data_IF_569094738353
#
_entry.id   IF_569094738353
#
_cell.length_a   1.000
_cell.length_b   1.000
_cell.length_c   1.000
_cell.angle_alpha   90.00
_cell.angle_beta   90.00
_cell.angle_gamma   90.00
#
_symmetry.space_group_name_H-M   'P 1'
#
loop_
_entity.id
_entity.type
_entity.pdbx_description
1 polymer ?
#
# COMPACT_ATOMS: atom_id res chain seq x y z
N UNK A 1 9.48 -17.51 71.62
CA UNK A 1 9.01 -18.03 70.36
C UNK A 1 8.92 -16.56 69.83
N UNK A 2 9.67 -17.41 68.31
CA UNK A 2 9.40 -16.40 67.26
C UNK A 2 10.13 -15.40 67.12
N UNK A 3 11.93 -15.38 66.59
CA UNK A 3 11.79 -14.88 65.36
C UNK A 3 11.19 -13.93 64.63
N UNK A 4 12.16 -12.80 64.59
CA UNK A 4 12.49 -11.03 63.45
C UNK A 4 12.77 -11.69 62.66
N UNK A 5 11.74 -11.68 61.53
CA UNK A 5 12.43 -11.13 59.85
C UNK A 5 11.63 -10.37 59.21
N UNK A 6 12.32 -9.53 59.26
CA UNK A 6 11.89 -8.52 57.89
C UNK A 6 12.41 -8.81 57.03
N UNK A 7 11.60 -8.63 55.22
CA UNK A 7 12.26 -9.21 54.25
C UNK A 7 12.13 -7.56 53.20
N UNK A 8 13.61 -7.28 53.14
CA UNK A 8 13.24 -6.30 52.07
C UNK A 8 13.70 -7.15 50.86
N UNK A 9 13.10 -6.59 50.10
CA UNK A 9 12.73 -6.79 48.27
C UNK A 9 13.56 -5.82 47.72
N UNK A 10 14.82 -6.00 47.57
CA UNK A 10 15.63 -5.31 46.49
C UNK A 10 15.50 -5.60 45.41
N UNK A 11 14.78 -5.25 44.14
CA UNK A 11 14.50 -5.61 43.01
C UNK A 11 15.41 -4.50 41.70
N UNK A 12 16.54 -5.52 41.57
CA UNK A 12 17.73 -4.62 40.87
C UNK A 12 17.20 -5.01 39.39
N UNK A 13 17.17 -3.55 38.55
CA UNK A 13 17.29 -3.97 37.01
C UNK A 13 17.89 -4.23 36.07
N UNK A 14 17.54 -5.75 35.40
CA UNK A 14 18.65 -5.51 34.33
C UNK A 14 17.78 -5.12 32.81
N UNK A 15 18.42 -3.86 31.89
CA UNK A 15 17.92 -3.66 30.93
C UNK A 15 19.00 -4.59 29.90
N UNK A 16 18.24 -5.28 29.62
CA UNK A 16 19.22 -5.81 28.10
C UNK A 16 19.58 -5.48 27.20
N UNK A 17 20.22 -4.57 26.48
CA UNK A 17 20.91 -4.08 25.60
C UNK A 17 21.85 -4.88 24.70
N UNK A 18 20.86 -6.13 23.94
CA UNK A 18 21.71 -7.03 22.81
C UNK A 18 21.90 -6.23 21.83
N UNK A 19 23.43 -6.44 22.37
CA UNK A 19 24.34 -5.91 20.70
C UNK A 19 24.38 -7.26 20.01
N UNK A 20 24.35 -7.10 18.25
CA UNK A 20 24.55 -8.28 17.70
C UNK A 20 25.46 -7.89 17.25
N UNK A 21 26.84 -8.61 17.14
CA UNK A 21 28.22 -8.81 16.70
C UNK A 21 27.98 -9.66 15.15
N UNK A 22 28.17 -8.94 14.46
CA UNK A 22 28.70 -9.64 12.71
C UNK A 22 29.74 -10.27 12.76
N UNK A 23 29.58 -11.72 12.48
CA UNK A 23 30.64 -12.54 12.26
C UNK A 23 30.82 -13.07 10.84
N UNK A 24 31.80 -13.18 10.10
CA UNK A 24 31.77 -13.42 8.68
C UNK A 24 32.64 -14.42 9.01
N UNK A 25 32.20 -15.52 7.99
CA UNK A 25 33.18 -16.90 7.62
C UNK A 25 32.11 -18.11 7.27
N UNK A 26 31.99 -17.89 5.84
CA UNK A 26 32.09 -19.20 5.12
C UNK A 26 31.62 -20.64 5.44
N UNK A 27 31.00 -21.33 4.55
CA UNK A 27 30.61 -22.68 3.86
C UNK A 27 30.66 -23.97 4.89
N UNK A 28 29.75 -24.69 4.70
CA UNK A 28 29.47 -26.11 4.68
C UNK A 28 28.49 -26.64 5.16
N UNK A 29 27.86 -27.53 3.79
CA UNK A 29 26.56 -28.55 3.43
C UNK A 29 26.41 -29.18 4.57
N UNK A 30 25.30 -30.06 5.01
CA UNK A 30 23.48 -30.36 4.56
C UNK A 30 22.78 -29.91 5.74
N UNK A 31 21.11 -30.38 5.11
CA UNK A 31 20.16 -30.47 5.66
C UNK A 31 19.44 -29.83 5.95
N UNK A 32 18.66 -28.92 5.28
CA UNK A 32 16.71 -29.34 5.19
C UNK A 32 16.03 -28.64 4.14
N UNK A 33 15.68 -29.32 3.17
CA UNK A 33 14.87 -28.94 2.79
C UNK A 33 13.63 -28.04 3.30
N UNK A 34 13.47 -26.96 3.16
CA UNK A 34 12.09 -26.38 3.51
C UNK A 34 12.63 -24.54 2.77
N UNK A 35 12.86 -24.19 1.54
CA UNK A 35 13.28 -22.73 0.86
C UNK A 35 12.07 -22.62 0.05
N UNK A 36 10.98 -21.91 0.42
CA UNK A 36 9.92 -21.32 -0.48
C UNK A 36 10.23 -20.10 0.06
N UNK A 37 10.43 -19.71 -1.04
CA UNK A 37 10.87 -18.04 -2.02
C UNK A 37 10.03 -16.85 -0.92
N UNK A 38 10.53 -16.09 -0.81
CA UNK A 38 10.15 -14.93 -0.33
C UNK A 38 11.35 -13.90 -1.10
N UNK A 39 10.86 -13.12 -1.59
CA UNK A 39 12.07 -12.15 -2.28
C UNK A 39 12.57 -11.30 -2.16
N UNK A 40 14.10 -10.93 -1.92
CA UNK A 40 14.85 -9.47 -2.04
C UNK A 40 13.90 -8.25 -2.86
N UNK A 41 13.59 -7.58 -2.07
CA UNK A 41 13.48 -6.14 -3.21
C UNK A 41 14.06 -5.29 -3.63
N UNK A 42 14.37 -5.52 -5.00
CA UNK A 42 15.07 -4.33 -5.35
C UNK A 42 14.40 -3.04 -5.49
N UNK A 43 14.65 -1.70 -4.96
CA UNK A 43 13.83 -0.54 -5.09
C UNK A 43 14.32 0.03 -7.02
N UNK A 44 13.47 -0.04 -7.90
CA UNK A 44 13.45 0.86 -8.29
C UNK A 44 13.10 2.20 -8.35
N UNK A 45 13.29 2.88 -7.51
CA UNK A 45 13.11 4.57 -7.10
C UNK A 45 12.97 5.49 -8.74
N UNK A 46 11.26 5.60 -9.18
CA UNK A 46 11.77 6.51 -10.06
C UNK A 46 10.37 8.14 -9.42
N UNK A 47 11.32 8.92 -8.90
CA UNK A 47 10.73 9.95 -8.09
C UNK A 47 10.15 10.78 -8.94
N UNK A 48 8.69 11.03 -8.67
CA UNK A 48 8.34 12.35 -9.44
C UNK A 48 7.96 13.33 -8.57
N UNK A 49 9.08 14.53 -8.87
CA UNK A 49 9.32 15.85 -8.05
C UNK A 49 8.21 16.54 -7.20
N UNK A 50 7.08 16.60 -7.20
CA UNK A 50 6.24 17.00 -6.46
C UNK A 50 5.09 16.77 -4.99
N UNK A 51 5.61 15.53 -5.00
CA UNK A 51 4.75 14.76 -3.94
C UNK A 51 5.45 14.65 -2.48
N UNK A 52 5.75 16.13 -1.94
CA UNK A 52 6.55 16.08 -0.69
C UNK A 52 5.13 16.04 0.33
N UNK A 53 5.12 14.72 0.78
CA UNK A 53 4.94 14.10 2.12
C UNK A 53 5.35 13.33 2.67
N UNK A 54 5.70 13.31 3.78
CA UNK A 54 6.81 12.25 4.75
C UNK A 54 5.99 11.14 4.58
N UNK A 55 6.39 10.59 4.00
CA UNK A 55 6.69 9.05 4.36
C UNK A 55 7.19 8.32 5.29
N UNK A 56 6.67 8.00 6.59
CA UNK A 56 7.64 7.53 7.48
C UNK A 56 7.53 5.73 6.38
N UNK A 57 8.97 5.66 6.50
CA UNK A 57 9.05 4.51 5.84
C UNK A 57 8.35 3.11 6.78
N UNK A 58 7.35 2.55 6.64
CA UNK A 58 7.10 1.21 6.95
C UNK A 58 7.47 0.11 5.56
N UNK A 59 8.31 -0.63 6.47
CA UNK A 59 8.96 -1.90 5.37
C UNK A 59 7.76 -2.40 4.64
N UNK A 60 7.87 -2.43 3.40
CA UNK A 60 7.06 -3.21 3.16
C UNK A 60 7.02 -4.47 2.57
N UNK A 61 6.59 -4.92 2.69
CA UNK A 61 6.51 -6.73 1.94
C UNK A 61 6.08 -6.57 0.44
N UNK A 62 6.42 -7.12 -0.30
CA UNK A 62 5.76 -7.11 -1.57
C UNK A 62 4.45 -7.86 -1.77
N UNK A 63 3.55 -6.64 -2.05
CA UNK A 63 2.05 -6.67 -2.11
C UNK A 63 1.51 -7.55 -3.23
N UNK A 64 1.40 -8.61 -2.47
CA UNK A 64 0.74 -9.39 -4.23
C UNK A 64 0.42 -9.03 -4.93
N UNK A 65 0.47 -9.17 -6.52
CA UNK A 65 -0.02 -8.37 -7.46
C UNK A 65 -1.72 -7.98 -7.79
N UNK A 66 -2.17 -7.36 -6.90
CA UNK A 66 -3.22 -6.66 -7.27
C UNK A 66 -3.85 -6.96 -8.93
N UNK A 67 -4.66 -6.62 -9.34
CA UNK A 67 -5.07 -6.60 -11.10
C UNK A 67 -4.72 -5.26 -11.30
N UNK A 68 -4.56 -5.43 -12.76
CA UNK A 68 -4.35 -3.79 -13.26
C UNK A 68 -5.00 -2.69 -13.15
N UNK A 69 -6.48 -2.89 -12.82
CA UNK A 69 -7.48 -2.14 -12.77
C UNK A 69 -7.86 -1.71 -10.98
N UNK A 70 -7.08 -2.17 -10.06
CA UNK A 70 -7.08 -2.28 -8.76
C UNK A 70 -6.29 -1.06 -8.14
N UNK A 71 -7.31 0.52 -8.16
CA UNK A 71 -6.18 1.20 -7.30
C UNK A 71 -5.88 1.26 -5.99
N UNK A 72 -4.48 1.53 -5.94
CA UNK A 72 -4.18 1.25 -4.36
C UNK A 72 -5.04 2.85 -3.45
N UNK A 73 -5.48 2.68 -2.80
CA UNK A 73 -5.70 3.67 -1.83
C UNK A 73 -4.70 4.16 -1.11
N UNK A 74 -3.85 3.29 -0.25
CA UNK A 74 -2.96 3.49 0.37
C UNK A 74 -1.85 4.05 0.25
N UNK A 75 -1.76 4.30 -1.00
CA UNK A 75 -0.19 4.89 -1.29
C UNK A 75 -0.56 6.79 -1.86
N UNK A 76 0.20 7.19 -0.95
CA UNK A 76 -0.27 8.57 -1.84
C UNK A 76 0.58 8.97 -3.34
N UNK A 77 -0.06 9.93 -3.58
CA UNK A 77 0.17 10.04 -5.10
C UNK A 77 0.53 9.31 -6.20
N UNK A 78 -0.37 8.53 -6.21
CA UNK A 78 -0.51 7.24 -7.64
C UNK A 78 -1.26 7.89 -8.63
N UNK A 79 -0.32 7.56 -9.82
CA UNK A 79 -1.12 7.89 -11.03
C UNK A 79 -2.19 6.62 -11.59
N UNK A 80 -3.57 6.84 -11.41
CA UNK A 80 -4.08 5.44 -12.05
C UNK A 80 -4.98 5.46 -13.88
N UNK A 81 -4.69 4.79 -14.17
CA UNK A 81 -5.52 4.33 -15.77
C UNK A 81 -6.45 3.94 -15.42
N UNK A 82 -7.98 4.01 -16.24
CA UNK A 82 -9.34 3.37 -16.48
C UNK A 82 -9.43 2.93 -17.73
N UNK A 83 -9.80 2.16 -18.00
CA UNK A 83 -10.78 2.18 -19.53
C UNK A 83 -12.16 2.19 -19.28
N UNK A 84 -12.99 1.25 -18.48
CA UNK A 84 -14.58 1.52 -17.91
C UNK A 84 -14.36 1.15 -16.18
N UNK A 85 -15.07 2.43 -16.22
CA UNK A 85 -15.37 2.39 -14.79
C UNK A 85 -15.66 1.52 -13.62
N UNK A 86 -16.32 0.87 -14.05
CA UNK A 86 -16.78 -0.57 -13.83
C UNK A 86 -16.06 -1.57 -13.63
N UNK A 87 -14.76 -1.71 -13.96
CA UNK A 87 -13.25 -2.70 -13.96
C UNK A 87 -12.67 -1.81 -12.65
N UNK A 88 -12.91 -0.76 -12.29
CA UNK A 88 -12.29 -0.19 -11.52
C UNK A 88 -12.42 -0.59 -9.66
N UNK A 89 -11.63 -1.25 -9.52
CA UNK A 89 -11.43 -1.72 -8.20
C UNK A 89 -10.85 -0.74 -7.15
N UNK A 90 -10.87 -0.49 -5.70
CA UNK A 90 -9.97 0.35 -4.91
C UNK A 90 -9.48 -1.07 -3.95
N UNK A 91 -8.18 -0.73 -3.68
CA UNK A 91 -7.34 -1.67 -2.88
C UNK A 91 -7.00 -0.89 -2.16
N UNK A 92 -6.73 -2.21 -0.48
CA UNK A 92 -6.22 -1.71 0.50
C UNK A 92 -5.45 -3.07 1.12
N UNK A 93 -4.13 -2.77 0.92
CA UNK A 93 -2.77 -4.00 1.33
C UNK A 93 -3.32 -4.55 2.29
N UNK A 94 -3.90 -3.94 3.94
CA UNK A 94 -3.49 -4.29 4.80
C UNK A 94 -5.28 -4.65 5.31
N UNK A 95 -5.53 -5.18 4.42
CA UNK A 95 -6.99 -5.30 4.73
C UNK A 95 -7.95 -5.49 5.63
N UNK A 96 -7.31 -5.16 6.84
CA UNK A 96 -7.48 -5.43 8.37
C UNK A 96 -8.06 -4.80 9.00
N UNK A 97 -8.40 -3.38 8.20
CA UNK A 97 -8.94 -2.60 8.62
C UNK A 97 -10.39 -2.34 8.21
N UNK A 98 -11.16 -2.46 9.29
CA UNK A 98 -12.72 -1.98 8.84
C UNK A 98 -13.27 -0.23 9.41
N UNK A 99 -13.52 0.53 8.82
CA UNK A 99 -14.02 1.60 8.61
C UNK A 99 -14.72 2.84 8.19
N UNK A 100 -14.82 3.71 8.48
CA UNK A 100 -15.24 4.92 7.56
C UNK A 100 -14.21 5.03 6.39
N UNK A 101 -15.05 5.79 5.20
CA UNK A 101 -13.73 5.82 4.28
C UNK A 101 -15.02 7.18 3.18
N UNK A 102 -13.61 7.69 2.74
CA UNK A 102 -14.13 9.06 2.17
C UNK A 102 -13.79 9.07 0.70
N UNK A 103 -14.14 9.57 -0.40
CA UNK A 103 -13.32 9.76 -1.30
C UNK A 103 -14.60 10.98 -1.51
N UNK A 104 -13.09 11.96 -2.70
CA UNK A 104 -13.72 13.45 -3.11
C UNK A 104 -13.23 13.53 -4.26
N UNK A 105 -13.95 14.16 -4.81
CA UNK A 105 -13.30 14.87 -6.45
C UNK A 105 -13.19 16.25 -6.33
N UNK A 106 -11.78 16.38 -6.60
CA UNK A 106 -11.05 17.60 -6.19
C UNK A 106 -11.63 19.22 -6.77
N UNK A 107 -12.17 18.45 -8.00
CA UNK A 107 -12.48 19.23 -8.85
C UNK A 107 -14.25 19.87 -8.88
N UNK A 108 -15.04 18.89 -8.75
CA UNK A 108 -16.29 19.22 -8.19
C UNK A 108 -16.73 19.40 -6.50
N UNK A 109 -15.88 18.68 -6.24
CA UNK A 109 -16.32 18.74 -4.70
C UNK A 109 -17.16 17.82 -4.31
N UNK A 110 -17.50 17.07 -5.00
CA UNK A 110 -18.42 16.32 -4.83
C UNK A 110 -17.46 14.76 -3.84
N UNK A 111 -18.33 14.76 -2.74
CA UNK A 111 -18.04 13.89 -1.72
C UNK A 111 -19.06 12.48 -1.34
N UNK A 112 -18.13 11.58 -1.44
CA UNK A 112 -18.76 10.50 -0.99
C UNK A 112 -18.01 9.88 0.09
N UNK A 113 -19.10 9.12 0.84
CA UNK A 113 -18.33 8.64 2.05
C UNK A 113 -19.15 6.77 2.47
N UNK A 114 -18.12 6.06 2.92
CA UNK A 114 -18.78 4.43 2.61
C UNK A 114 -17.73 3.77 4.12
N UNK A 115 -18.71 2.67 4.54
CA UNK A 115 -17.83 1.68 5.41
C UNK A 115 -17.26 0.75 4.63
N UNK A 116 -15.98 0.45 4.96
CA UNK A 116 -15.00 -0.06 4.21
C UNK A 116 -15.33 -1.78 5.23
N UNK A 117 -15.98 -2.83 5.21
CA UNK A 117 -15.80 -4.30 5.37
C UNK A 117 -14.75 -4.91 6.00
N UNK A 118 -14.59 -5.07 7.59
CA UNK A 118 -13.63 -6.15 8.01
C UNK A 118 -12.84 -7.45 6.82
N UNK A 119 -11.96 -7.68 6.92
CA UNK A 119 -11.47 -8.75 6.26
C UNK A 119 -11.67 -8.63 4.76
N UNK A 120 -12.17 -6.98 3.87
CA UNK A 120 -12.20 -7.02 2.63
C UNK A 120 -10.52 -6.48 2.12
N UNK A 121 -10.07 -6.85 1.16
CA UNK A 121 -8.65 -5.85 1.01
C UNK A 121 -9.29 -4.97 -0.77
N UNK A 122 -10.75 -5.34 -1.40
CA UNK A 122 -10.52 -4.25 -2.15
C UNK A 122 -12.21 -4.41 -1.97
N UNK A 123 -12.77 -3.04 -2.88
CA UNK A 123 -14.12 -2.67 -2.78
C UNK A 123 -14.22 -2.13 -4.53
N UNK A 124 -15.30 -2.68 -4.95
CA UNK A 124 -15.50 -1.80 -6.40
C UNK A 124 -15.87 -0.26 -6.27
N UNK A 125 -15.16 0.49 -7.34
CA UNK A 125 -15.81 2.00 -7.34
C UNK A 125 -17.22 2.38 -7.00
N UNK A 126 -17.42 3.21 -5.89
CA UNK A 126 -19.02 3.37 -5.82
C UNK A 126 -19.85 4.27 -6.82
N UNK A 127 -20.17 3.53 -8.02
CA UNK A 127 -20.52 3.91 -9.36
C UNK A 127 -21.99 4.97 -8.72
N UNK A 128 -22.66 4.18 -7.82
CA UNK A 128 -24.20 4.02 -7.70
C UNK A 128 -24.40 6.17 -6.93
N UNK A 129 -22.69 6.58 -6.47
CA UNK A 129 -22.82 7.31 -5.51
C UNK A 129 -22.01 8.11 -5.79
N UNK A 130 -20.78 8.13 -6.42
CA UNK A 130 -20.18 9.15 -7.55
C UNK A 130 -19.51 8.24 -8.58
N UNK A 131 -19.84 8.80 -9.70
CA UNK A 131 -19.36 9.20 -11.21
C UNK A 131 -17.77 9.10 -11.01
N UNK A 132 -16.73 8.13 -11.85
CA UNK A 132 -15.92 8.18 -11.83
C UNK A 132 -15.41 8.83 -13.19
N UNK A 133 -14.38 10.02 -13.33
CA UNK A 133 -13.77 10.64 -14.36
C UNK A 133 -12.47 10.82 -14.24
N UNK A 134 -11.84 11.57 -15.31
CA UNK A 134 -10.58 11.79 -15.49
C UNK A 134 -10.17 13.11 -14.65
N UNK A 135 -9.15 12.75 -13.38
CA UNK A 135 -9.17 14.46 -12.53
C UNK A 135 -8.11 13.60 -11.03
N UNK A 136 -7.94 14.82 -10.32
CA UNK A 136 -7.69 14.45 -8.73
C UNK A 136 -8.55 14.12 -7.72
N UNK A 137 -8.71 13.39 -7.02
CA UNK A 137 -9.20 12.74 -6.10
C UNK A 137 -8.57 12.50 -4.58
N UNK A 138 -9.38 13.10 -3.52
CA UNK A 138 -9.23 13.14 -2.23
C UNK A 138 -9.35 11.93 -1.38
N UNK A 139 -8.47 10.40 -1.39
CA UNK A 139 -8.87 9.51 -0.47
C UNK A 139 -8.64 9.53 1.04
N UNK A 140 -9.71 9.47 1.94
CA UNK A 140 -9.68 9.53 3.17
C UNK A 140 -10.00 8.12 4.05
N UNK A 141 -8.87 7.71 4.59
CA UNK A 141 -8.48 6.17 5.25
C UNK A 141 -8.29 6.80 6.74
N UNK A 142 -8.54 6.46 7.25
CA UNK A 142 -8.75 6.62 8.67
C UNK A 142 -8.17 7.87 8.99
N UNK A 143 -8.47 9.01 8.81
CA UNK A 143 -7.85 10.30 9.07
C UNK A 143 -6.87 10.77 8.17
N UNK A 144 -6.34 9.70 7.58
CA UNK A 144 -5.12 9.94 6.92
C UNK A 144 -5.59 10.61 5.28
N UNK A 145 -5.15 11.85 4.76
CA UNK A 145 -5.31 11.88 3.28
C UNK A 145 -4.45 11.85 2.04
N UNK A 146 -4.76 11.01 0.69
CA UNK A 146 -3.98 10.57 0.14
C UNK A 146 -4.53 11.15 -1.24
N UNK A 147 -3.43 11.74 -2.09
CA UNK A 147 -4.30 12.29 -3.25
C UNK A 147 -3.95 11.05 -4.29
N UNK A 148 -4.83 11.43 -5.17
CA UNK A 148 -4.82 9.86 -6.66
C UNK A 148 -5.13 10.72 -7.39
N UNK A 149 -4.18 10.85 -9.05
CA UNK A 149 -4.87 11.49 -10.37
C UNK A 149 -5.15 10.36 -10.96
N UNK A 150 -6.53 10.42 -11.43
CA UNK A 150 -6.98 9.34 -12.40
C UNK A 150 -7.20 9.92 -13.68
N UNK A 151 -6.85 9.16 -15.10
CA UNK A 151 -6.96 9.30 -16.43
C UNK A 151 -7.74 7.99 -16.54
N UNK A 152 -8.90 9.08 -17.95
CA UNK A 152 -9.55 8.23 -18.74
C UNK A 152 -8.93 7.99 -19.95
N UNK A 153 -9.09 6.57 -19.84
CA UNK A 153 -8.28 5.96 -21.64
C UNK A 153 -9.06 6.00 -22.46
N UNK A 154 -8.95 6.82 -23.81
CA UNK A 154 -9.60 6.91 -24.79
C UNK A 154 -10.20 5.53 -25.19
N UNK A 155 -11.68 5.38 -25.68
CA UNK A 155 -12.43 4.09 -25.84
C UNK A 155 -11.08 3.78 -27.39
N UNK A 156 -10.65 4.83 -27.78
CA UNK A 156 -10.27 4.27 -29.64
C UNK A 156 -8.59 4.18 -29.47
N UNK A 157 -8.14 4.31 -28.35
CA UNK A 157 -6.62 4.42 -28.05
C UNK A 157 -6.18 2.94 -28.92
N UNK A 158 -5.20 2.98 -29.54
CA UNK A 158 -4.85 2.10 -30.35
C UNK A 158 -3.14 1.08 -29.65
N UNK A 159 -2.39 1.46 -28.81
CA UNK A 159 -1.51 1.55 -27.95
C UNK A 159 -1.38 2.08 -26.22
N UNK A 160 -2.36 1.70 -26.15
CA UNK A 160 -2.87 1.78 -24.47
C UNK A 160 -1.59 1.52 -23.36
N UNK A 161 -0.70 0.76 -24.08
CA UNK A 161 0.58 0.58 -22.76
C UNK A 161 1.23 1.84 -22.97
N UNK A 162 2.05 2.09 -24.47
CA UNK A 162 2.04 3.66 -24.89
C UNK A 162 1.04 5.12 -24.03
N UNK A 163 0.38 5.27 -24.31
CA UNK A 163 -0.57 5.98 -23.71
C UNK A 163 -0.48 5.90 -21.96
N UNK A 164 -0.58 4.74 -21.15
CA UNK A 164 -0.61 4.33 -19.98
C UNK A 164 0.64 5.11 -19.24
N UNK A 165 2.03 4.90 -20.35
CA UNK A 165 3.26 5.40 -19.81
C UNK A 165 3.24 6.99 -20.03
N UNK A 166 3.13 7.25 -21.14
CA UNK A 166 2.86 8.90 -21.34
C UNK A 166 2.07 9.77 -20.17
N UNK A 167 1.04 8.89 -19.55
CA UNK A 167 0.61 9.48 -18.28
C UNK A 167 0.40 9.44 -16.81
N UNK A 168 1.64 8.30 -16.74
CA UNK A 168 2.28 8.74 -15.48
C UNK A 168 2.07 7.18 -14.84
N UNK A 169 0.93 5.91 -15.82
CA UNK A 169 0.47 5.10 -15.54
C UNK A 169 1.36 4.18 -15.02
N UNK A 170 2.53 4.17 -15.03
CA UNK A 170 3.59 3.35 -15.52
C UNK A 170 3.56 1.70 -14.99
N UNK A 171 3.48 1.84 -13.60
CA UNK A 171 3.09 0.17 -12.89
C UNK A 171 2.06 -0.16 -13.37
N UNK A 172 1.10 0.13 -13.80
CA UNK A 172 -0.34 -0.66 -14.55
C UNK A 172 0.46 -1.07 -15.96
N UNK A 173 1.34 -0.16 -16.81
CA UNK A 173 1.28 -0.50 -18.12
C UNK A 173 2.51 -1.70 -18.27
N UNK A 174 3.25 -1.61 -17.21
CA UNK A 174 4.62 -2.77 -16.94
C UNK A 174 3.65 -4.19 -16.63
N UNK A 175 2.47 -3.88 -15.97
CA UNK A 175 1.65 -5.35 -15.95
C UNK A 175 0.82 -5.73 -16.60
N UNK A 176 0.14 -4.74 -17.81
CA UNK A 176 -0.59 -5.01 -19.09
C UNK A 176 0.50 -5.29 -20.38
N UNK A 177 1.91 -5.32 -20.05
CA UNK A 177 2.79 -5.54 -21.10
C UNK A 177 3.36 -6.95 -20.64
N UNK A 178 2.53 -7.43 -19.81
CA UNK A 178 3.86 -8.75 -19.04
C UNK A 178 2.58 -9.70 -19.31
N UNK A 179 1.52 -9.63 -19.80
CA UNK A 179 0.19 -10.81 -20.38
C UNK A 179 0.19 -10.37 -21.54
#
# INVERSE_FOLDING_TARGET
>A
MLLLRTVLVLALGLSLNSAIAYDTAKTGETSRLNAIKSGVCTLTSAYHSECFISARLRRRGECTTNGVWALNISQPCEDFCYISPEDVELWLPDGEQAGWFSIQNTATQEKTRFKWPASKNKLAWPLKRMELTGGEYLVTIGGNENRVMVHELPADEQDVVRWMKNNGCKQQAKRLDAI
#
